data_IF_497586939115
#
_entry.id   IF_497586939115
#
_cell.length_a   1.000
_cell.length_b   1.000
_cell.length_c   1.000
_cell.angle_alpha   90.00
_cell.angle_beta   90.00
_cell.angle_gamma   90.00
#
_symmetry.space_group_name_H-M   'P 1'
#
loop_
_entity.id
_entity.type
_entity.pdbx_description
1 polymer ?
#
# COMPACT_ATOMS: atom_id res chain seq x y z
N UNK A 1 23.07 -8.09 -17.25
CA UNK A 1 22.45 -6.36 -16.17
C UNK A 1 21.76 -7.00 -15.25
N UNK A 2 21.48 -8.16 -14.31
CA UNK A 2 20.49 -8.78 -14.07
C UNK A 2 20.73 -8.50 -12.27
N UNK A 3 22.27 -8.63 -12.23
CA UNK A 3 22.57 -8.49 -10.59
C UNK A 3 21.64 -7.07 -9.95
N UNK A 4 21.87 -5.94 -10.45
CA UNK A 4 21.37 -4.61 -9.88
C UNK A 4 19.90 -4.71 -9.81
N UNK A 5 18.77 -4.96 -10.19
CA UNK A 5 17.53 -4.98 -10.09
C UNK A 5 17.20 -6.19 -8.93
N UNK A 6 18.19 -7.32 -8.39
CA UNK A 6 17.50 -7.84 -7.46
C UNK A 6 18.34 -7.56 -6.18
N UNK A 7 19.08 -6.57 -6.30
CA UNK A 7 19.94 -5.80 -5.01
C UNK A 7 19.12 -4.89 -4.63
N UNK A 8 18.11 -3.94 -5.54
CA UNK A 8 17.43 -3.01 -4.91
C UNK A 8 16.35 -3.43 -4.87
N UNK A 9 16.03 -4.64 -4.93
CA UNK A 9 14.34 -5.07 -4.31
C UNK A 9 14.83 -5.90 -2.66
N UNK A 10 16.05 -6.20 -3.00
CA UNK A 10 16.22 -6.73 -1.41
C UNK A 10 16.05 -5.92 -0.98
N UNK A 11 16.83 -4.63 -0.85
CA UNK A 11 17.01 -3.68 -0.20
C UNK A 11 15.79 -2.54 0.44
N UNK A 12 14.81 -2.81 -0.99
CA UNK A 12 13.53 -2.94 -0.05
C UNK A 12 12.80 -3.36 0.39
N UNK A 13 12.89 -4.62 0.48
CA UNK A 13 12.21 -5.72 1.09
C UNK A 13 12.65 -5.64 2.82
N UNK A 14 13.88 -5.69 2.81
CA UNK A 14 15.10 -5.49 4.27
C UNK A 14 14.15 -3.88 4.40
N UNK A 15 14.05 -2.86 4.09
CA UNK A 15 13.87 -1.89 4.64
C UNK A 15 12.23 -1.87 4.96
N UNK A 16 11.54 -2.27 4.44
CA UNK A 16 9.71 -3.03 4.59
C UNK A 16 10.27 -3.77 5.61
N UNK A 17 11.04 -4.73 6.00
CA UNK A 17 10.91 -5.47 7.14
C UNK A 17 11.29 -4.46 8.60
N UNK A 18 11.98 -3.42 8.24
CA UNK A 18 12.77 -2.45 9.52
C UNK A 18 11.58 -1.38 9.89
N UNK A 19 10.47 -1.22 8.66
CA UNK A 19 9.30 -0.22 8.83
C UNK A 19 8.24 -0.84 9.38
N UNK A 20 7.92 -2.18 9.30
CA UNK A 20 7.35 -3.06 9.89
C UNK A 20 7.40 -3.12 11.17
N UNK A 21 8.37 -3.57 11.81
CA UNK A 21 9.26 -3.20 13.15
C UNK A 21 9.12 -1.85 13.63
N UNK A 22 9.87 -0.85 13.19
CA UNK A 22 9.64 0.15 13.72
C UNK A 22 8.01 0.82 14.03
N UNK A 23 6.60 0.00 12.70
CA UNK A 23 5.54 0.35 13.40
C UNK A 23 4.75 -0.72 14.71
N UNK A 24 5.80 -1.64 14.97
CA UNK A 24 5.73 -2.17 16.00
C UNK A 24 6.19 -1.69 17.77
N UNK A 25 7.32 -0.83 17.01
CA UNK A 25 8.06 -0.44 18.70
C UNK A 25 6.67 1.23 18.94
N UNK A 26 6.12 2.07 17.87
CA UNK A 26 5.31 2.53 17.73
C UNK A 26 4.01 2.46 18.21
N UNK A 27 3.91 1.73 19.42
CA UNK A 27 2.83 1.10 20.70
C UNK A 27 2.02 2.32 20.81
N UNK A 28 1.86 3.75 20.25
CA UNK A 28 1.34 5.32 20.76
C UNK A 28 0.18 6.20 19.87
N UNK A 29 -1.01 5.30 20.09
CA UNK A 29 -2.28 5.83 20.56
C UNK A 29 -3.30 5.11 20.70
N UNK A 30 -3.96 5.76 21.33
CA UNK A 30 -4.93 5.02 21.85
C UNK A 30 -6.57 4.24 20.94
N UNK A 31 -6.22 2.90 20.75
CA UNK A 31 -7.54 2.44 20.31
C UNK A 31 -8.80 2.04 20.93
N UNK A 32 -8.72 2.52 21.98
CA UNK A 32 -10.19 1.99 22.76
C UNK A 32 -11.34 2.33 21.93
N UNK A 33 -11.69 3.57 21.76
CA UNK A 33 -12.57 3.61 20.54
C UNK A 33 -12.69 2.84 19.25
N UNK A 34 -11.93 1.96 19.15
CA UNK A 34 -11.96 1.43 17.68
C UNK A 34 -12.87 -0.15 18.07
N UNK A 35 -14.07 0.04 17.84
CA UNK A 35 -15.07 -1.20 18.23
C UNK A 35 -14.93 -2.25 17.45
N UNK A 36 -14.53 -3.62 17.72
CA UNK A 36 -13.83 -4.46 17.02
C UNK A 36 -12.52 -4.29 15.99
N UNK A 37 -11.63 -3.76 16.78
CA UNK A 37 -10.25 -3.69 16.18
C UNK A 37 -9.68 -5.05 15.92
N UNK A 38 -9.76 -5.14 14.64
CA UNK A 38 -8.41 -6.11 14.12
C UNK A 38 -7.48 -6.06 14.72
N UNK A 39 -6.49 -6.82 14.91
CA UNK A 39 -5.48 -7.21 15.66
C UNK A 39 -4.17 -6.94 15.15
N UNK A 40 -3.40 -6.54 15.89
CA UNK A 40 -2.14 -5.36 15.33
C UNK A 40 -1.58 -5.94 13.75
N UNK A 41 -1.89 -6.95 12.94
CA UNK A 41 -1.12 -7.37 12.11
C UNK A 41 -2.13 -7.15 10.74
N UNK A 42 -3.19 -7.47 11.61
CA UNK A 42 -4.48 -6.80 10.35
C UNK A 42 -4.45 -5.44 10.03
N UNK A 43 -4.54 -4.61 11.06
CA UNK A 43 -4.09 -3.20 10.67
C UNK A 43 -3.30 -2.84 9.99
N UNK A 44 -2.18 -3.08 10.33
CA UNK A 44 -0.69 -3.06 9.36
C UNK A 44 -1.23 -3.43 7.98
N UNK A 45 -1.88 -4.53 7.63
CA UNK A 45 -2.12 -4.25 6.38
C UNK A 45 -3.28 -3.94 5.66
N UNK A 46 -4.54 -3.31 6.94
CA UNK A 46 -5.17 -2.46 6.38
C UNK A 46 -4.54 -1.01 5.96
N UNK A 47 -3.54 -0.75 6.73
CA UNK A 47 -2.94 0.51 6.30
C UNK A 47 -2.43 0.67 5.50
N UNK A 48 -1.38 -0.53 5.01
CA UNK A 48 -0.91 -0.78 3.32
C UNK A 48 -1.88 -0.40 2.53
N UNK A 49 -2.55 -1.36 2.33
CA UNK A 49 -3.71 -0.54 1.59
C UNK A 49 -4.40 0.28 1.34
N UNK A 50 -4.66 0.92 2.46
CA UNK A 50 -5.15 2.42 2.31
C UNK A 50 -3.44 3.62 2.00
N UNK A 51 -2.79 3.24 2.06
CA UNK A 51 -1.35 4.02 1.26
C UNK A 51 -1.64 3.89 -0.01
N UNK A 52 -1.85 2.54 -0.85
CA UNK A 52 -1.70 1.70 -2.03
C UNK A 52 -3.04 2.64 -2.37
N UNK A 53 -4.00 2.74 -2.34
CA UNK A 53 -5.24 3.23 -3.02
C UNK A 53 -4.98 5.16 -3.18
N UNK A 54 -3.83 5.13 -2.43
CA UNK A 54 -3.26 6.59 -2.98
C UNK A 54 -2.11 7.01 -3.71
N UNK A 55 -1.56 6.07 -3.98
CA UNK A 55 -0.34 5.44 -5.11
C UNK A 55 0.93 6.21 -4.16
N UNK A 56 0.51 6.05 -2.49
CA UNK A 56 1.48 6.30 -2.02
C UNK A 56 2.38 5.68 -1.20
N UNK A 57 4.00 5.27 -1.27
CA UNK A 57 4.52 4.38 -1.15
C UNK A 57 4.50 3.83 0.61
N UNK A 58 4.46 2.81 0.87
CA UNK A 58 3.92 2.48 2.82
C UNK A 58 5.44 2.14 3.12
N UNK A 59 6.52 2.51 2.72
CA UNK A 59 7.99 2.32 2.81
C UNK A 59 8.50 3.82 2.56
N UNK A 60 9.96 3.92 3.19
CA UNK A 60 10.22 5.55 2.94
C UNK A 60 11.35 5.08 1.84
N UNK A 61 10.92 5.83 0.73
CA UNK A 61 11.41 5.90 -0.57
C UNK A 61 11.09 7.32 -1.18
N UNK A 62 12.01 7.55 -1.67
CA UNK A 62 12.65 8.76 -2.39
C UNK A 62 12.41 10.28 -1.30
N UNK A 63 11.02 10.53 -1.22
CA UNK A 63 10.42 12.08 -0.64
C UNK A 63 9.62 11.24 0.65
N UNK A 64 9.35 10.27 0.64
CA UNK A 64 8.83 9.54 1.85
C UNK A 64 9.54 9.10 2.87
N UNK A 65 9.81 9.86 4.23
CA UNK A 65 9.94 9.89 5.20
C UNK A 65 9.79 9.08 6.22
N UNK A 66 10.66 8.45 7.19
CA UNK A 66 9.71 7.74 8.26
C UNK A 66 8.61 8.50 9.27
N UNK A 67 9.34 10.13 9.35
CA UNK A 67 8.06 10.84 10.05
C UNK A 67 7.13 11.03 9.10
N UNK A 68 7.16 11.34 7.73
CA UNK A 68 5.62 11.47 6.75
C UNK A 68 4.83 9.89 7.12
N UNK A 69 5.61 8.87 7.08
CA UNK A 69 4.72 7.56 7.41
C UNK A 69 4.41 7.95 9.03
N UNK A 70 5.17 8.05 9.68
CA UNK A 70 4.22 7.52 11.30
C UNK A 70 2.98 9.26 11.39
N UNK A 71 2.97 10.17 10.90
CA UNK A 71 1.80 11.03 10.78
C UNK A 71 0.86 10.78 9.53
N UNK A 72 0.93 9.63 8.70
CA UNK A 72 0.16 9.19 8.10
C UNK A 72 -0.52 8.09 8.83
N UNK A 73 0.20 7.25 9.70
CA UNK A 73 0.03 5.99 10.39
C UNK A 73 -1.26 7.18 11.33
N UNK A 74 -0.70 8.06 11.77
CA UNK A 74 -1.64 8.99 12.85
C UNK A 74 -2.88 9.26 12.65
N UNK A 75 -2.97 9.50 11.42
CA UNK A 75 -4.49 10.01 10.29
C UNK A 75 -4.96 8.46 10.16
N UNK A 76 -4.26 7.92 10.03
CA UNK A 76 -5.14 6.63 9.63
C UNK A 76 -5.58 5.96 11.12
N UNK A 77 -5.08 6.02 11.67
CA UNK A 77 -5.79 5.90 13.38
C UNK A 77 -6.71 6.71 13.66
N UNK A 78 -6.93 7.93 13.94
CA UNK A 78 -7.82 9.16 14.40
C UNK A 78 -9.09 8.54 13.28
N UNK A 79 -8.59 8.26 11.81
CA UNK A 79 -9.91 8.13 10.80
C UNK A 79 -10.59 6.76 11.06
N UNK A 80 -9.74 5.70 11.77
CA UNK A 80 -10.54 4.10 12.46
C UNK A 80 -11.29 4.65 13.72
N UNK A 81 -10.87 5.72 14.28
CA UNK A 81 -11.52 5.98 15.85
C UNK A 81 -12.80 7.02 15.44
N UNK A 82 -13.00 7.83 14.32
CA UNK A 82 -13.60 8.62 14.16
C UNK A 82 -14.67 7.92 12.77
N UNK A 83 -14.59 7.07 11.98
CA UNK A 83 -15.27 6.89 11.09
C UNK A 83 -15.90 4.99 11.98
N UNK A 84 -14.78 4.76 12.15
CA UNK A 84 -15.31 3.47 12.88
C UNK A 84 -14.73 2.26 11.99
N UNK A 85 -14.24 1.41 12.50
CA UNK A 85 -12.95 0.38 11.58
C UNK A 85 -13.77 0.24 10.68
N UNK A 86 -15.30 -0.63 10.54
CA UNK A 86 -15.75 -1.41 9.50
C UNK A 86 -16.35 -0.68 8.59
N UNK A 87 -16.85 0.20 8.63
CA UNK A 87 -17.06 1.77 7.43
C UNK A 87 -16.02 2.11 6.96
N UNK A 88 -14.99 2.79 7.42
CA UNK A 88 -13.74 2.40 6.95
C UNK A 88 -13.25 1.30 5.60
N UNK A 89 -13.53 -0.31 6.31
CA UNK A 89 -12.75 -1.04 5.17
C UNK A 89 -13.48 -1.05 4.20
N UNK A 90 -14.81 -0.99 4.50
CA UNK A 90 -15.94 -0.85 3.08
C UNK A 90 -15.38 0.23 2.43
N UNK A 91 -15.24 1.04 2.82
CA UNK A 91 -15.21 2.85 1.72
C UNK A 91 -13.53 2.20 1.35
N UNK A 92 -12.66 1.53 2.32
CA UNK A 92 -11.21 1.33 1.39
C UNK A 92 -11.83 0.00 0.28
N UNK A 93 -12.52 -0.87 0.47
CA UNK A 93 -12.89 -1.94 -0.66
C UNK A 93 -13.46 -1.33 -1.85
N UNK A 94 -14.18 -0.19 -1.65
CA UNK A 94 -14.96 0.24 -2.74
C UNK A 94 -14.02 1.32 -3.54
N UNK A 95 -13.13 1.83 -2.95
CA UNK A 95 -12.15 2.15 -3.53
C UNK A 95 -11.13 1.65 -4.42
N UNK A 96 -10.65 0.86 -3.93
CA UNK A 96 -9.76 -0.21 -4.64
C UNK A 96 -10.46 -0.87 -5.63
N UNK A 97 -11.80 -1.08 -5.61
CA UNK A 97 -12.30 -1.36 -6.76
C UNK A 97 -12.53 -0.62 -7.47
N UNK A 98 -12.82 0.75 -7.53
CA UNK A 98 -13.24 1.67 -8.36
C UNK A 98 -11.15 1.78 -8.99
N UNK A 99 -10.38 1.72 -8.26
CA UNK A 99 -8.98 1.70 -8.72
C UNK A 99 -8.53 1.01 -9.76
N UNK A 100 -9.38 -0.70 -9.60
CA UNK A 100 -8.83 -1.44 -10.11
C UNK A 100 -9.40 -1.09 -11.82
N UNK A 101 -11.12 -0.83 -11.53
CA UNK A 101 -11.60 -0.53 -12.86
C UNK A 101 -11.37 0.98 -13.54
N UNK A 102 -10.87 1.35 -13.28
CA UNK A 102 -10.47 2.72 -13.20
C UNK A 102 -8.88 3.28 -14.15
N UNK A 103 -8.23 2.44 -13.22
CA UNK A 103 -6.71 3.21 -13.22
C UNK A 103 -6.12 2.48 -14.89
N UNK A 104 -5.45 3.22 -15.30
CA UNK A 104 -4.72 3.39 -16.20
C UNK A 104 -3.66 2.23 -16.42
N UNK A 105 -3.49 1.98 -15.50
CA UNK A 105 -2.46 1.09 -15.18
C UNK A 105 -2.94 -0.15 -15.44
N UNK A 106 -3.99 -0.66 -14.49
CA UNK A 106 -4.84 -1.80 -14.73
C UNK A 106 -5.32 -2.39 -16.60
N UNK A 107 -5.60 -1.24 -16.56
CA UNK A 107 -6.09 -1.33 -17.98
C UNK A 107 -5.11 -1.72 -19.18
N UNK A 108 -3.56 -0.69 -18.95
CA UNK A 108 -2.27 -1.59 -19.51
C UNK A 108 -1.77 -3.44 -19.35
N UNK A 109 -2.13 -3.24 -17.98
CA UNK A 109 -1.79 -4.74 -17.48
C UNK A 109 -2.58 -5.77 -18.17
N UNK A 110 -4.29 -5.77 -18.38
CA UNK A 110 -5.27 -5.92 -19.18
C UNK A 110 -4.91 -6.30 -20.96
N UNK A 111 -4.49 -4.93 -20.90
CA UNK A 111 -4.70 -4.65 -22.83
C UNK A 111 -3.13 -5.80 -22.67
N UNK A 112 -1.91 -6.05 -21.65
CA UNK A 112 -0.82 -6.53 -22.17
C UNK A 112 -0.60 -8.17 -21.91
N UNK A 113 -1.80 -8.71 -21.32
CA UNK A 113 -1.78 -10.05 -20.89
C UNK A 113 -2.47 -10.27 -22.09
N UNK A 114 -3.86 -9.71 -22.41
CA UNK A 114 -4.41 -9.99 -24.21
C UNK A 114 -3.55 -10.00 -24.65
N UNK A 115 -2.39 -9.36 -25.00
CA UNK A 115 -1.93 -8.95 -26.11
C UNK A 115 -0.66 -10.42 -25.87
N UNK A 116 -0.07 -11.03 -25.05
CA UNK A 116 0.50 -11.88 -24.77
C UNK A 116 -0.19 -13.15 -25.21
N UNK A 117 -1.08 -13.22 -24.71
CA UNK A 117 -2.19 -14.14 -24.87
C UNK A 117 -2.47 -14.37 -26.66
N UNK A 118 -2.34 -13.06 -27.32
CA UNK A 118 -2.46 -12.56 -28.52
C UNK A 118 -1.35 -13.20 -29.75
N UNK A 119 -0.40 -13.53 -28.83
CA UNK A 119 0.81 -13.60 -29.49
C UNK A 119 1.49 -12.35 -30.14
N UNK A 120 0.69 -11.03 -29.57
CA UNK A 120 1.51 -9.87 -29.94
C UNK A 120 2.41 -9.08 -29.30
N UNK A 121 3.90 -8.61 -30.11
CA UNK A 121 5.00 -8.31 -29.51
C UNK A 121 4.53 -6.72 -28.65
N UNK A 122 3.47 -6.26 -28.59
CA UNK A 122 3.04 -4.43 -28.34
C UNK A 122 3.05 -4.03 -26.86
N UNK A 123 3.48 -4.77 -26.01
CA UNK A 123 4.45 -4.43 -24.58
C UNK A 123 5.52 -4.13 -24.69
N UNK A 124 5.34 -2.72 -25.10
CA UNK A 124 6.92 -1.69 -24.86
C UNK A 124 6.51 -0.28 -24.49
N UNK A 125 6.10 -0.78 -23.24
CA UNK A 125 6.14 0.68 -22.25
C UNK A 125 6.35 0.46 -21.15
N UNK A 126 7.69 -0.31 -20.49
CA UNK A 126 8.19 0.03 -19.23
C UNK A 126 9.17 1.53 -19.66
N UNK A 127 7.81 2.73 -18.59
CA UNK A 127 8.34 3.73 -18.37
C UNK A 127 9.64 3.85 -16.90
N UNK A 128 10.57 4.54 -16.98
CA UNK A 128 11.66 4.26 -16.34
C UNK A 128 11.46 4.75 -14.73
#
# INVERSE_FOLDING_TARGET
MEQAADAEHASDLDWLSTYEEMLERWTLHDRSDVTNSPGDAEFKKIFRRWRATRSKPVAVLGNVTAQSLNNAWTAFVERCNTEGADDLMRKLERREADHANLSVSALADQICENSYGADRDCCFVHFP
#
